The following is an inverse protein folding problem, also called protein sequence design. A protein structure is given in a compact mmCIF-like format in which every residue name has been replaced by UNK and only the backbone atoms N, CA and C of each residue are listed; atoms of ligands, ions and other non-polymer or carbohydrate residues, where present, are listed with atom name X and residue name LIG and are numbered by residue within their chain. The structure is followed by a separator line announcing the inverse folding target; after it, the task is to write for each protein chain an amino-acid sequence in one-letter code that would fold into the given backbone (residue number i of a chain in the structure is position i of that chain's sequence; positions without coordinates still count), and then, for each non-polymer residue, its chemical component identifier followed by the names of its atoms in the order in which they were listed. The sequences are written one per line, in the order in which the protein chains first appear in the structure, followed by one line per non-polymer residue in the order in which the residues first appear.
data_IF_906045661734
#
_entry.id   IF_906045661734
#
_cell.length_a   1.000
_cell.length_b   1.000
_cell.length_c   1.000
_cell.angle_alpha   90.00
_cell.angle_beta   90.00
_cell.angle_gamma   90.00
#
_symmetry.space_group_name_H-M   'P 1'
#
loop_
_entity.id
_entity.type
_entity.pdbx_description
1 polymer ?
#
# COMPACT_ATOMS: atom_id res chain seq x y z
N UNK A 1 24.75 0.56 -45.05
CA UNK A 1 23.71 0.93 -44.39
C UNK A 1 23.58 0.12 -43.34
N UNK A 2 24.18 -0.16 -42.00
CA UNK A 2 24.51 -1.10 -41.68
C UNK A 2 23.35 -1.29 -40.13
N UNK A 3 23.12 -2.80 -39.90
CA UNK A 3 21.92 -3.16 -39.25
C UNK A 3 22.16 -2.21 -37.32
N UNK A 4 22.83 -1.43 -37.38
CA UNK A 4 23.14 -0.52 -35.86
C UNK A 4 22.11 0.36 -35.50
N UNK A 5 21.52 1.32 -36.68
CA UNK A 5 20.64 2.31 -36.63
C UNK A 5 18.90 1.67 -36.11
N UNK A 6 18.54 0.12 -35.94
CA UNK A 6 17.13 -0.15 -36.19
C UNK A 6 17.05 -0.08 -34.18
N UNK A 7 17.96 -0.55 -34.13
CA UNK A 7 18.48 -1.15 -32.05
C UNK A 7 18.43 0.27 -31.20
N UNK A 8 18.84 1.47 -31.96
CA UNK A 8 18.97 2.42 -31.13
C UNK A 8 18.10 3.59 -31.06
N UNK A 9 16.56 2.81 -31.92
CA UNK A 9 15.37 3.78 -32.04
C UNK A 9 14.47 3.05 -30.91
N UNK A 10 14.88 1.63 -30.95
CA UNK A 10 13.82 0.71 -29.93
C UNK A 10 13.86 1.17 -28.47
N UNK A 11 15.28 1.43 -27.97
CA UNK A 11 15.86 1.67 -26.58
C UNK A 11 15.03 3.42 -26.35
N UNK A 12 15.08 4.14 -27.43
CA UNK A 12 14.65 5.31 -26.99
C UNK A 12 13.31 5.78 -27.20
N UNK A 13 12.24 4.49 -27.60
CA UNK A 13 10.63 5.05 -27.85
C UNK A 13 10.23 4.14 -26.16
N UNK A 14 10.74 3.46 -25.49
CA UNK A 14 10.47 2.14 -24.84
C UNK A 14 10.70 3.18 -23.19
N UNK A 15 11.85 4.07 -23.14
CA UNK A 15 12.36 5.08 -22.32
C UNK A 15 11.05 6.09 -22.22
N UNK A 16 10.84 6.60 -23.45
CA UNK A 16 9.58 7.61 -22.93
C UNK A 16 8.47 7.06 -22.92
N UNK A 17 7.80 6.00 -23.41
CA UNK A 17 6.56 5.61 -22.62
C UNK A 17 6.71 5.20 -20.90
N UNK A 18 8.29 4.74 -20.55
CA UNK A 18 8.04 4.50 -18.74
C UNK A 18 8.27 6.08 -18.14
N UNK A 19 8.93 6.85 -18.93
CA UNK A 19 8.94 8.42 -18.28
C UNK A 19 7.71 9.05 -18.87
N UNK A 20 6.78 8.83 -19.59
CA UNK A 20 5.74 9.00 -19.64
C UNK A 20 4.34 8.88 -18.45
N UNK A 21 4.80 7.05 -18.55
CA UNK A 21 3.78 6.65 -16.97
C UNK A 21 4.51 7.16 -15.59
N UNK A 22 5.67 7.02 -15.82
CA UNK A 22 6.59 8.05 -14.26
C UNK A 22 6.16 9.31 -14.15
N UNK A 23 6.16 9.89 -15.26
CA UNK A 23 6.18 11.67 -14.73
C UNK A 23 4.37 11.85 -14.62
N UNK A 24 3.55 10.86 -15.18
CA UNK A 24 2.37 11.07 -15.10
C UNK A 24 1.49 10.45 -13.59
N UNK A 25 2.74 8.97 -13.01
CA UNK A 25 2.70 8.97 -11.79
C UNK A 25 2.97 10.13 -10.72
N UNK A 26 3.78 10.67 -11.09
CA UNK A 26 5.17 11.52 -9.76
C UNK A 26 4.37 13.46 -10.24
N UNK A 27 3.08 13.29 -11.32
CA UNK A 27 3.47 14.58 -11.85
C UNK A 27 2.82 15.72 -10.58
N UNK A 28 2.34 17.09 -10.46
CA UNK A 28 2.17 17.99 -9.72
C UNK A 28 1.03 17.74 -8.65
N UNK A 29 0.71 17.95 -7.67
CA UNK A 29 -0.67 17.37 -6.80
C UNK A 29 -2.04 17.84 -7.61
N UNK A 30 -1.74 19.23 -8.30
CA UNK A 30 -3.24 20.02 -9.42
C UNK A 30 -3.30 19.04 -10.48
N UNK A 31 -2.48 18.18 -11.07
CA UNK A 31 -2.08 17.17 -12.33
C UNK A 31 -2.82 15.73 -11.81
N UNK A 32 -2.52 15.62 -10.60
CA UNK A 32 -3.18 14.60 -9.79
C UNK A 32 -4.96 14.45 -9.46
N UNK A 33 -4.78 15.21 -9.25
CA UNK A 33 -6.34 15.49 -9.10
C UNK A 33 -7.09 15.24 -9.90
N UNK A 34 -6.95 15.86 -11.40
CA UNK A 34 -7.57 15.85 -12.20
C UNK A 34 -8.05 14.60 -12.78
N UNK A 35 -6.78 13.67 -12.75
CA UNK A 35 -7.13 12.21 -13.20
C UNK A 35 -8.07 11.28 -12.09
N UNK A 36 -7.88 11.78 -10.71
CA UNK A 36 -8.67 10.97 -9.70
C UNK A 36 -10.36 10.30 -9.96
N UNK A 37 -10.93 11.51 -10.73
CA UNK A 37 -12.36 10.85 -11.34
C UNK A 37 -12.20 10.25 -12.25
N UNK A 38 -11.26 9.82 -13.09
CA UNK A 38 -11.39 9.07 -14.62
C UNK A 38 -10.54 7.47 -13.60
N UNK A 39 -9.97 7.26 -12.72
CA UNK A 39 -9.58 5.97 -11.92
C UNK A 39 -10.30 5.68 -11.49
N UNK A 40 -11.49 6.44 -10.72
CA UNK A 40 -12.51 5.93 -10.02
C UNK A 40 -13.81 5.55 -11.27
N UNK A 41 -13.69 5.98 -11.63
CA UNK A 41 -14.68 5.96 -13.47
C UNK A 41 -14.42 4.58 -13.29
N UNK A 42 -12.98 3.91 -13.99
CA UNK A 42 -12.67 3.07 -14.55
C UNK A 42 -12.89 1.66 -13.09
N UNK A 43 -12.71 2.19 -12.35
CA UNK A 43 -12.80 1.25 -11.33
C UNK A 43 -13.82 0.73 -11.28
N UNK A 44 -15.26 1.83 -11.02
CA UNK A 44 -16.71 1.93 -10.39
C UNK A 44 -17.05 1.47 -12.20
N UNK A 45 -17.05 0.72 -13.45
CA UNK A 45 -16.74 0.51 -14.72
C UNK A 45 -16.52 -1.09 -14.33
N UNK A 46 -15.34 -1.26 -13.74
CA UNK A 46 -14.92 -2.61 -13.37
C UNK A 46 -15.70 -3.82 -12.52
N UNK A 47 -16.27 -3.02 -11.69
CA UNK A 47 -17.40 -3.18 -10.55
C UNK A 47 -18.41 -3.58 -11.31
N UNK A 48 -18.61 -2.48 -11.88
CA UNK A 48 -20.34 -2.75 -13.15
C UNK A 48 -19.90 -3.88 -13.79
N UNK A 49 -18.76 -4.10 -14.41
CA UNK A 49 -18.90 -5.02 -15.52
C UNK A 49 -19.03 -6.81 -14.44
N UNK A 50 -18.14 -6.88 -13.19
CA UNK A 50 -18.90 -8.15 -12.30
C UNK A 50 -19.82 -8.58 -12.65
N UNK A 51 -20.66 -7.19 -11.89
CA UNK A 51 -22.03 -7.24 -11.72
C UNK A 51 -23.01 -7.90 -13.00
N UNK A 52 -22.92 -6.49 -13.99
CA UNK A 52 -23.41 -7.28 -15.26
C UNK A 52 -23.27 -8.19 -16.00
N UNK A 53 -21.82 -8.82 -16.06
CA UNK A 53 -21.16 -9.79 -16.39
C UNK A 53 -22.09 -10.92 -15.93
N UNK A 54 -21.33 -11.09 -14.18
CA UNK A 54 -22.11 -12.09 -13.79
C UNK A 54 -23.95 -12.43 -14.02
N UNK A 55 -24.72 -11.51 -13.93
CA UNK A 55 -26.09 -11.31 -14.32
C UNK A 55 -26.47 -11.82 -15.79
N UNK A 56 -25.59 -11.55 -16.82
CA UNK A 56 -25.48 -11.78 -18.03
C UNK A 56 -25.55 -13.26 -17.87
N UNK A 57 -24.29 -13.82 -17.81
CA UNK A 57 -23.95 -15.18 -17.48
C UNK A 57 -24.89 -15.79 -16.88
N UNK A 58 -25.92 -15.46 -16.13
CA UNK A 58 -26.87 -16.20 -15.20
C UNK A 58 -28.20 -16.11 -16.50
N UNK A 59 -28.58 -15.28 -17.22
CA UNK A 59 -29.54 -15.73 -17.90
C UNK A 59 -29.03 -16.03 -19.35
N UNK A 60 -27.84 -15.92 -19.86
CA UNK A 60 -27.41 -16.36 -20.56
C UNK A 60 -27.37 -17.84 -20.99
N UNK A 61 -26.72 -19.12 -19.96
CA UNK A 61 -27.12 -19.70 -19.41
C UNK A 61 -27.97 -20.91 -18.68
N UNK A 62 -29.16 -19.68 -18.59
CA UNK A 62 -30.21 -20.44 -17.92
C UNK A 62 -30.12 -21.05 -16.60
N UNK A 63 -29.05 -20.59 -15.45
CA UNK A 63 -28.39 -20.52 -14.57
C UNK A 63 -29.51 -20.74 -13.97
N UNK A 64 -30.22 -21.18 -12.88
CA UNK A 64 -31.15 -21.26 -11.65
C UNK A 64 -30.48 -20.17 -10.57
N UNK A 65 -31.39 -19.14 -9.61
CA UNK A 65 -30.67 -18.28 -9.36
C UNK A 65 -30.15 -19.13 -7.76
N UNK A 66 -29.90 -18.71 -6.81
CA UNK A 66 -29.64 -19.15 -5.96
C UNK A 66 -30.86 -19.26 -4.98
N UNK A 67 -30.82 -20.18 -3.95
CA UNK A 67 -32.50 -20.16 -3.14
C UNK A 67 -32.18 -19.36 -2.51
N UNK A 68 -33.71 -18.49 -2.22
CA UNK A 68 -34.55 -17.60 -1.21
C UNK A 68 -34.13 -18.03 0.05
N UNK A 69 -33.37 -17.85 1.18
CA UNK A 69 -33.09 -17.84 2.29
C UNK A 69 -32.68 -16.42 2.85
N UNK A 70 -33.46 -15.96 3.98
CA UNK A 70 -33.12 -14.61 4.34
C UNK A 70 -31.82 -14.43 5.53
N UNK A 71 -31.56 -16.09 5.48
CA UNK A 71 -29.70 -15.60 5.94
C UNK A 71 -28.55 -15.58 4.78
N UNK A 72 -29.07 -15.45 3.67
CA UNK A 72 -28.29 -15.31 2.33
C UNK A 72 -28.55 -13.46 2.62
N UNK A 73 -29.64 -13.13 3.05
CA UNK A 73 -29.75 -11.77 2.48
C UNK A 73 -28.96 -10.90 4.05
N UNK A 74 -29.37 -11.40 5.02
CA UNK A 74 -28.77 -10.82 6.58
C UNK A 74 -26.60 -11.41 5.91
N UNK A 75 -26.48 -12.01 5.21
CA UNK A 75 -25.19 -12.16 5.29
C UNK A 75 -24.66 -11.21 4.33
N UNK A 76 -25.15 -11.22 3.11
CA UNK A 76 -24.96 -10.01 2.47
C UNK A 76 -25.24 -9.12 2.40
N UNK A 77 -26.33 -8.70 3.27
CA UNK A 77 -25.87 -6.87 3.99
C UNK A 77 -24.93 -7.10 4.77
N UNK A 78 -24.52 -7.95 5.83
CA UNK A 78 -23.20 -7.68 6.54
C UNK A 78 -22.08 -7.45 5.32
N UNK A 79 -21.65 -8.41 4.62
CA UNK A 79 -20.75 -8.46 4.45
C UNK A 79 -20.70 -7.22 3.19
N UNK A 80 -21.19 -6.31 2.56
CA UNK A 80 -21.76 -5.56 1.96
C UNK A 80 -21.49 -3.98 2.47
N UNK A 81 -21.86 -3.94 3.82
CA UNK A 81 -21.93 -2.46 4.51
C UNK A 81 -20.40 -3.03 4.97
N UNK A 82 -19.95 -4.31 5.98
CA UNK A 82 -18.63 -4.29 6.27
C UNK A 82 -17.83 -4.01 5.39
N UNK A 83 -17.66 -4.92 4.01
CA UNK A 83 -16.71 -4.35 2.83
C UNK A 83 -16.77 -2.88 3.14
N UNK A 84 -18.07 -2.37 2.45
CA UNK A 84 -17.91 -0.94 2.26
C UNK A 84 -17.31 0.13 3.16
N UNK A 85 -18.00 -0.59 4.47
CA UNK A 85 -17.31 0.54 5.90
C UNK A 85 -15.51 0.38 6.03
N UNK A 86 -14.92 -0.83 5.74
CA UNK A 86 -13.64 -1.50 5.68
C UNK A 86 -12.60 -0.62 4.25
N UNK A 87 -13.87 -0.48 3.40
CA UNK A 87 -13.17 -0.09 2.54
C UNK A 87 -13.04 2.25 2.77
N UNK A 88 -14.09 2.40 2.89
CA UNK A 88 -14.01 3.96 3.37
C UNK A 88 -13.08 3.92 4.39
N UNK A 89 -12.88 2.91 5.66
CA UNK A 89 -11.43 3.14 6.59
C UNK A 89 -10.37 3.39 5.79
N UNK A 90 -10.06 2.63 5.07
CA UNK A 90 -9.00 2.24 4.31
C UNK A 90 -8.93 3.59 3.33
N UNK A 91 -9.57 4.05 2.24
CA UNK A 91 -9.48 5.29 1.36
C UNK A 91 -9.44 6.70 2.64
N UNK A 92 -9.99 6.68 3.95
CA UNK A 92 -9.88 7.89 4.92
C UNK A 92 -8.15 7.90 5.25
N UNK A 93 -7.55 6.74 5.58
CA UNK A 93 -6.37 6.68 5.79
C UNK A 93 -5.54 6.98 4.17
N UNK A 94 -5.79 6.91 3.69
CA UNK A 94 -4.70 7.34 2.16
C UNK A 94 -5.16 9.04 1.87
N UNK A 95 -6.65 9.52 2.24
CA UNK A 95 -6.89 10.67 2.27
C UNK A 95 -5.54 11.36 3.16
N UNK A 96 -5.85 11.12 4.71
CA UNK A 96 -5.23 11.82 5.61
C UNK A 96 -3.41 11.57 4.98
N UNK A 97 -3.05 10.81 4.27
CA UNK A 97 -2.13 10.35 4.11
C UNK A 97 -1.46 11.48 2.46
N UNK A 98 -2.26 11.99 2.03
CA UNK A 98 -2.32 13.32 0.96
C UNK A 98 -2.26 12.13 -0.38
N UNK A 99 -2.46 10.70 -0.21
CA UNK A 99 -2.68 9.52 -1.54
C UNK A 99 -4.17 9.61 -1.97
N UNK A 100 -4.08 9.01 -2.80
CA UNK A 100 -5.77 8.30 -3.24
C UNK A 100 -5.25 6.65 -3.11
N UNK A 101 -6.15 5.89 -3.00
CA UNK A 101 -5.88 4.23 -3.40
C UNK A 101 -6.03 4.13 -5.11
N UNK A 102 -6.17 5.28 -5.83
CA UNK A 102 -5.80 5.04 -6.80
C UNK A 102 -4.49 4.77 -7.80
N UNK A 103 -4.10 4.19 -8.28
CA UNK A 103 -2.60 4.56 -8.71
C UNK A 103 -2.17 5.51 -9.70
N UNK A 104 -2.54 6.88 -9.49
CA UNK A 104 -2.32 7.65 -10.18
C UNK A 104 -2.10 9.04 -8.92
N UNK A 105 -2.18 8.51 -7.20
CA UNK A 105 -1.70 9.73 -6.45
C UNK A 105 -1.25 8.07 -5.15
N UNK A 106 0.00 7.47 -5.68
CA UNK A 106 0.37 6.49 -3.98
C UNK A 106 0.80 7.37 -2.91
N UNK A 107 0.69 7.02 -1.98
CA UNK A 107 1.30 7.60 -0.94
C UNK A 107 2.94 7.77 -0.52
N UNK A 108 3.11 9.26 -0.43
CA UNK A 108 4.33 9.32 0.83
C UNK A 108 5.20 8.80 1.30
N UNK A 109 3.96 8.07 1.91
CA UNK A 109 4.41 6.94 2.97
C UNK A 109 4.00 5.64 3.36
N UNK A 110 4.35 4.77 3.62
CA UNK A 110 4.17 3.62 4.13
C UNK A 110 3.10 3.17 5.33
N UNK A 111 1.77 2.76 4.45
CA UNK A 111 1.08 2.99 5.65
C UNK A 111 0.76 1.34 6.47
N UNK A 112 1.53 1.60 8.03
CA UNK A 112 0.99 0.33 9.04
C UNK A 112 0.35 0.68 9.67
N UNK A 113 -0.77 1.04 9.49
CA UNK A 113 -1.57 1.39 10.80
C UNK A 113 -2.78 1.16 10.19
N UNK A 114 -3.94 1.30 11.31
CA UNK A 114 -5.37 0.61 11.08
C UNK A 114 -5.73 -0.97 10.58
N UNK A 115 -6.32 -1.12 10.01
CA UNK A 115 -6.56 -2.23 8.62
C UNK A 115 -5.12 -2.78 8.36
N UNK A 116 -4.66 -1.59 7.92
CA UNK A 116 -3.13 -2.30 7.07
C UNK A 116 -2.03 -2.68 8.34
N UNK A 117 -2.02 -2.67 9.52
CA UNK A 117 -1.39 -3.08 10.75
C UNK A 117 -1.68 -5.00 10.57
N UNK A 118 -3.01 -5.44 10.15
CA UNK A 118 -3.25 -6.43 10.12
C UNK A 118 -3.11 -7.38 8.61
N UNK A 119 -3.31 -7.21 7.90
CA UNK A 119 -3.49 -7.83 6.29
C UNK A 119 -2.71 -6.62 5.49
N UNK A 120 -2.36 -6.63 4.57
CA UNK A 120 -1.29 -5.69 3.55
C UNK A 120 -2.36 -5.31 2.74
N UNK A 121 -3.58 -6.20 2.16
CA UNK A 121 -4.39 -5.66 1.46
C UNK A 121 -6.05 -5.61 2.08
N UNK A 122 -6.39 -4.93 3.14
CA UNK A 122 -7.52 -4.57 3.35
C UNK A 122 -8.83 -3.77 2.42
N UNK A 123 -8.30 -2.74 1.84
CA UNK A 123 -9.19 -2.38 0.56
C UNK A 123 -9.38 -3.57 -0.21
N UNK A 124 -9.10 -4.41 -0.92
CA UNK A 124 -8.84 -5.53 -1.65
C UNK A 124 -9.92 -6.82 -0.74
N UNK A 125 -9.76 -6.82 0.19
CA UNK A 125 -10.67 -7.81 1.34
C UNK A 125 -11.97 -7.01 1.35
N UNK A 126 -12.12 -6.02 1.37
CA UNK A 126 -13.22 -5.33 1.49
C UNK A 126 -14.16 -4.77 0.45
N UNK A 127 -13.56 -4.64 -0.98
CA UNK A 127 -14.49 -4.66 -2.16
C UNK A 127 -14.46 -6.45 -2.57
N UNK A 128 -13.62 -7.28 -2.52
CA UNK A 128 -14.18 -8.68 -2.28
C UNK A 128 -15.23 -9.11 -1.83
N UNK A 129 -15.26 -8.87 -0.32
CA UNK A 129 -16.57 -9.21 0.65
C UNK A 129 -17.95 -8.53 0.32
N UNK A 130 -17.16 -6.79 -0.38
CA UNK A 130 -18.62 -6.54 -1.26
C UNK A 130 -19.46 -6.67 -2.35
N UNK A 131 -18.32 -7.61 -2.93
CA UNK A 131 -19.00 -8.46 -4.61
C UNK A 131 -19.42 -9.63 -4.10
N UNK A 132 -19.00 -10.25 -3.51
CA UNK A 132 -19.33 -11.55 -2.95
C UNK A 132 -20.86 -11.57 -2.20
N UNK A 133 -20.64 -10.12 -1.27
CA UNK A 133 -22.55 -9.72 -0.01
C UNK A 133 -23.61 -9.35 -1.21
N UNK A 134 -23.00 -8.83 -2.59
CA UNK A 134 -23.83 -8.06 -3.78
C UNK A 134 -24.32 -9.33 -4.56
N UNK A 135 -22.99 -10.47 -4.77
CA UNK A 135 -23.82 -11.84 -5.39
C UNK A 135 -24.98 -12.52 -4.80
N UNK A 136 -24.73 -12.53 -2.89
CA UNK A 136 -26.17 -13.21 -2.11
C UNK A 136 -27.15 -12.32 -2.61
N UNK A 137 -27.01 -10.87 -2.55
CA UNK A 137 -28.30 -10.20 -2.69
C UNK A 137 -29.46 -10.19 -3.68
N UNK A 138 -28.15 -10.33 -5.08
CA UNK A 138 -28.67 -10.54 -6.42
C UNK A 138 -28.79 -11.95 -6.56
N UNK A 139 -28.70 -13.10 -5.42
CA UNK A 139 -28.82 -14.52 -5.74
C UNK A 139 -28.30 -14.65 -7.23
N UNK A 140 -27.00 -14.55 -7.62
CA UNK A 140 -26.24 -14.73 -8.60
C UNK A 140 -25.40 -16.03 -8.29
N UNK A 141 -25.53 -16.96 -9.11
CA UNK A 141 -24.25 -18.01 -8.78
C UNK A 141 -22.73 -17.89 -9.68
N UNK A 142 -23.02 -17.36 -10.64
CA UNK A 142 -22.17 -17.05 -11.59
C UNK A 142 -20.90 -15.30 -10.86
N UNK A 143 -21.76 -14.75 -10.33
CA UNK A 143 -21.52 -13.93 -10.00
C UNK A 143 -20.24 -14.37 -8.69
N UNK A 144 -20.99 -14.96 -7.82
CA UNK A 144 -20.38 -15.66 -6.39
C UNK A 144 -19.24 -16.55 -7.39
N UNK A 145 -19.20 -17.37 -8.00
CA UNK A 145 -18.32 -18.63 -8.50
C UNK A 145 -17.28 -17.96 -9.19
N UNK A 146 -17.77 -17.47 -10.37
CA UNK A 146 -17.24 -17.09 -11.67
C UNK A 146 -16.39 -15.46 -11.11
N UNK A 147 -17.19 -14.21 -11.69
CA UNK A 147 -16.66 -13.53 -11.66
C UNK A 147 -16.32 -12.86 -10.44
N UNK A 148 -16.69 -12.91 -9.57
CA UNK A 148 -16.13 -12.17 -8.20
C UNK A 148 -14.74 -13.22 -8.37
N UNK A 149 -14.87 -14.06 -8.30
CA UNK A 149 -13.39 -14.87 -8.43
C UNK A 149 -11.96 -14.70 -8.97
N UNK A 150 -12.44 -14.78 -10.23
CA UNK A 150 -11.74 -14.06 -11.37
C UNK A 150 -11.30 -12.56 -11.34
N UNK A 151 -12.11 -11.27 -10.68
CA UNK A 151 -11.86 -10.25 -10.28
C UNK A 151 -10.64 -10.04 -9.09
N UNK A 152 -10.67 -10.94 -8.19
CA UNK A 152 -9.87 -10.91 -6.70
C UNK A 152 -8.74 -11.50 -7.27
N UNK A 153 -8.64 -12.75 -8.24
CA UNK A 153 -7.34 -13.50 -9.12
C UNK A 153 -6.46 -12.03 -9.80
N UNK A 154 -7.62 -11.32 -10.94
CA UNK A 154 -6.84 -10.40 -11.75
C UNK A 154 -5.79 -9.27 -10.73
N UNK A 155 -6.68 -8.76 -9.70
CA UNK A 155 -6.04 -7.67 -8.71
C UNK A 155 -5.34 -8.66 -7.64
N UNK A 156 -5.24 -9.98 -7.64
CA UNK A 156 -4.29 -10.18 -6.52
C UNK A 156 -3.00 -10.62 -7.87
N UNK A 157 -2.58 -10.73 -8.79
CA UNK A 157 -1.68 -10.67 -10.12
C UNK A 157 -1.03 -9.31 -10.05
N UNK A 158 -2.20 -8.27 -10.23
CA UNK A 158 -1.86 -7.09 -10.19
C UNK A 158 -0.97 -6.79 -9.06
N UNK A 159 -1.43 -6.88 -7.93
CA UNK A 159 -0.79 -7.04 -6.48
C UNK A 159 0.67 -7.57 -6.62
N UNK A 160 0.44 -8.81 -6.91
CA UNK A 160 1.68 -9.58 -6.62
C UNK A 160 2.75 -8.96 -7.57
N UNK A 161 2.65 -8.75 -9.16
CA UNK A 161 3.74 -8.53 -9.95
C UNK A 161 3.75 -7.22 -10.88
N UNK A 162 2.91 -6.03 -10.06
CA UNK A 162 2.83 -4.61 -10.49
C UNK A 162 2.81 -3.70 -9.26
N UNK A 163 2.31 -4.43 -7.94
CA UNK A 163 2.19 -3.21 -7.01
C UNK A 163 3.19 -3.68 -6.17
N UNK A 164 3.66 -5.04 -5.30
CA UNK A 164 4.71 -4.86 -4.26
C UNK A 164 6.20 -4.87 -4.95
N UNK A 165 6.04 -5.15 -6.06
CA UNK A 165 7.82 -5.12 -6.66
C UNK A 165 8.27 -3.29 -6.99
N UNK A 166 7.02 -2.67 -6.92
CA UNK A 166 7.06 -0.75 -7.11
C UNK A 166 6.90 -0.79 -5.74
N UNK A 167 6.06 -1.28 -4.74
CA UNK A 167 6.27 -0.33 -3.22
C UNK A 167 7.53 -1.09 -2.56
N UNK A 168 8.40 -2.45 -3.31
CA UNK A 168 9.75 -2.81 -2.71
C UNK A 168 10.92 -2.23 -3.20
N UNK A 169 10.86 -1.18 -4.57
CA UNK A 169 11.26 -0.58 -5.32
C UNK A 169 11.54 1.13 -4.65
N UNK A 170 10.26 1.44 -4.51
CA UNK A 170 10.29 2.98 -3.35
C UNK A 170 10.92 2.79 -1.80
N UNK A 171 10.24 1.79 -1.08
CA UNK A 171 10.55 1.63 0.27
C UNK A 171 11.48 0.78 0.56
N UNK A 172 11.81 0.12 0.07
CA UNK A 172 13.13 -0.71 0.30
C UNK A 172 13.19 -2.09 1.08
N UNK A 173 14.11 -1.71 2.22
CA UNK A 173 14.24 -2.91 3.24
C UNK A 173 13.28 -2.64 4.39
N UNK A 174 12.10 -1.36 4.29
CA UNK A 174 10.98 -1.41 5.28
C UNK A 174 9.82 -2.01 4.95
N UNK A 175 9.59 -2.39 3.29
CA UNK A 175 8.59 -2.69 2.72
C UNK A 175 9.05 -4.34 3.11
N UNK A 176 10.04 -4.66 3.01
CA UNK A 176 10.50 -5.86 2.77
C UNK A 176 10.20 -6.38 4.59
N UNK A 177 10.17 -5.83 5.73
CA UNK A 177 9.86 -6.34 6.38
C UNK A 177 8.63 -5.97 7.10
N UNK A 178 8.00 -5.07 6.16
CA UNK A 178 6.11 -5.03 6.26
C UNK A 178 5.48 -6.61 5.53
N UNK A 179 6.52 -6.55 4.92
CA UNK A 179 5.30 -7.78 4.03
C UNK A 179 6.06 -9.50 4.58
N UNK A 180 6.90 -9.35 5.47
CA UNK A 180 7.36 -10.47 6.19
C UNK A 180 6.81 -10.52 7.60
N UNK A 181 6.21 -9.36 8.58
CA UNK A 181 5.19 -9.36 9.56
C UNK A 181 3.95 -9.57 9.32
N UNK A 182 3.41 -8.87 7.87
CA UNK A 182 1.99 -8.72 7.89
C UNK A 182 1.31 -9.85 6.76
N UNK A 183 0.79 -10.45 6.89
CA UNK A 183 -0.11 -11.26 5.29
C UNK A 183 -0.62 -10.74 4.73
N UNK A 184 -0.77 -11.09 3.76
CA UNK A 184 -1.85 -10.42 2.66
C UNK A 184 -3.16 -10.57 2.96
N UNK A 185 -3.74 -11.74 3.02
CA UNK A 185 -5.22 -11.26 3.33
C UNK A 185 -5.92 -11.52 4.46
N UNK A 186 -5.72 -12.40 5.10
CA UNK A 186 -6.18 -13.31 6.41
C UNK A 186 -5.86 -12.43 7.58
N UNK A 187 -6.18 -12.17 8.86
CA UNK A 187 -5.29 -11.98 9.71
C UNK A 187 -4.87 -13.05 10.96
N UNK A 188 -3.79 -13.36 10.49
CA UNK A 188 -3.01 -14.33 11.50
C UNK A 188 -3.02 -13.78 12.61
N UNK A 189 -3.06 -14.83 14.20
CA UNK A 189 -2.10 -14.13 14.96
C UNK A 189 -0.79 -14.14 15.12
N UNK A 190 -0.41 -13.19 15.58
CA UNK A 190 1.06 -12.40 15.14
C UNK A 190 1.48 -13.62 16.75
N UNK A 191 2.67 -13.59 16.20
CA UNK A 191 3.97 -13.49 17.20
C UNK A 191 4.20 -12.20 18.07
N UNK A 192 4.11 -12.54 19.24
CA UNK A 192 4.48 -11.17 19.67
C UNK A 192 5.81 -9.74 19.80
N UNK A 193 6.79 -10.31 19.08
CA UNK A 193 7.70 -10.30 18.11
C UNK A 193 7.65 -8.71 17.21
N UNK A 194 6.19 -9.10 16.67
CA UNK A 194 5.82 -7.94 15.42
C UNK A 194 5.45 -6.59 16.24
N UNK A 195 4.93 -7.38 17.41
CA UNK A 195 3.85 -5.74 17.96
C UNK A 195 5.43 -4.81 18.69
N UNK A 196 6.51 -5.34 18.12
CA UNK A 196 7.71 -4.64 19.51
C UNK A 196 8.00 -3.77 17.68
N UNK A 197 7.82 -3.41 16.32
CA UNK A 197 8.80 -2.41 15.83
C UNK A 197 8.09 -1.85 15.57
N UNK A 198 8.97 -0.28 16.37
CA UNK A 198 8.40 0.66 16.53
C UNK A 198 8.80 1.19 14.70
N UNK A 199 7.34 1.96 15.07
CA UNK A 199 7.64 2.68 13.74
C UNK A 199 8.92 2.80 12.90
N UNK A 200 9.12 2.87 11.91
CA UNK A 200 10.01 3.71 10.91
C UNK A 200 10.57 4.43 11.70
N UNK A 201 9.58 5.68 11.89
CA UNK A 201 10.19 7.11 12.21
C UNK A 201 11.09 6.86 13.64
N UNK A 202 10.82 5.91 14.83
CA UNK A 202 11.08 5.59 15.69
C UNK A 202 12.77 5.24 15.37
N UNK A 203 12.82 4.24 14.40
CA UNK A 203 14.30 3.80 14.07
C UNK A 203 14.65 4.85 13.42
N UNK A 204 14.76 5.57 12.07
CA UNK A 204 15.49 6.82 11.72
C UNK A 204 15.54 8.06 12.81
N UNK A 205 14.45 8.01 13.80
CA UNK A 205 14.56 9.12 15.07
C UNK A 205 15.65 8.61 15.99
N UNK A 206 16.49 7.08 16.04
CA UNK A 206 16.99 6.57 16.87
C UNK A 206 18.18 6.66 15.94
N UNK A 207 17.95 6.30 14.90
CA UNK A 207 19.97 6.27 14.07
C UNK A 207 19.91 7.50 14.07
N UNK A 208 19.59 8.75 13.78
CA UNK A 208 19.55 10.13 13.71
C UNK A 208 20.20 10.50 14.84
N UNK A 209 19.24 9.68 15.61
CA UNK A 209 19.91 10.28 17.23
C UNK A 209 21.19 9.41 18.15
N UNK A 210 21.38 8.52 17.61
CA UNK A 210 22.84 7.87 17.21
C UNK A 210 24.27 9.01 16.40
N UNK A 211 23.52 8.89 15.63
CA UNK A 211 24.43 9.46 14.45
C UNK A 211 24.61 11.26 15.08
N UNK A 212 23.71 11.95 15.49
CA UNK A 212 24.04 13.12 15.97
C UNK A 212 24.90 13.42 17.42
N UNK A 213 24.86 12.21 18.39
CA UNK A 213 25.58 11.83 19.03
C UNK A 213 26.96 11.62 18.91
N UNK A 214 27.02 11.21 17.95
CA UNK A 214 28.52 10.52 17.20
C UNK A 214 29.07 11.79 16.30
N UNK A 215 28.80 12.72 15.82
CA UNK A 215 28.97 14.19 15.22
C UNK A 215 29.30 15.22 16.18
N UNK A 216 29.35 14.74 17.74
CA UNK A 216 29.98 15.86 18.45
C UNK A 216 30.86 15.57 19.24
N UNK A 217 32.62 15.14 17.91
CA UNK A 217 33.58 14.95 18.43
C UNK A 217 34.58 15.67 17.54
N UNK A 218 34.03 16.96 17.27
CA UNK A 218 36.29 18.30 16.48
C UNK A 218 35.62 19.19 17.47
N UNK A 219 37.01 19.35 18.35
CA UNK A 219 37.63 20.34 18.22
C UNK A 219 37.35 21.96 18.90
N UNK A 220 37.55 21.98 20.52
CA UNK A 220 38.31 23.85 20.82
C UNK A 220 37.56 24.33 20.94
N UNK A 221 37.25 25.07 21.79
CA UNK A 221 37.50 26.49 22.95
C UNK A 221 36.86 26.31 24.24
N UNK A 222 37.76 26.55 24.89
CA UNK A 222 38.03 26.79 26.04
C UNK A 222 36.53 26.75 27.09
N UNK A 223 36.39 25.58 28.08
CA UNK A 223 35.95 26.06 29.40
C UNK A 223 36.22 25.29 30.51
N UNK A 224 36.73 26.13 31.32
CA UNK A 224 36.81 24.86 32.52
C UNK A 224 35.88 24.30 33.08
N UNK A 225 36.21 22.78 33.61
CA UNK A 225 35.84 22.15 34.42
C UNK A 225 36.44 22.50 35.74
N UNK A 226 34.97 22.77 36.41
CA UNK A 226 34.82 22.28 37.65
C UNK A 226 33.86 21.45 38.30
N UNK A 227 35.14 20.55 38.52
CA UNK A 227 34.15 19.08 39.68
C UNK A 227 33.78 19.11 40.97
N UNK A 228 32.95 18.57 41.56
CA UNK A 228 32.33 18.55 42.82
C UNK A 228 33.46 18.28 43.70
N UNK A 229 34.88 17.90 43.64
CA UNK A 229 35.74 17.02 44.53
C UNK A 229 37.05 18.34 44.69
N UNK A 230 37.17 19.20 45.76
CA UNK A 230 38.11 20.19 45.79
C UNK A 230 39.45 19.57 46.14
N UNK A 231 39.95 18.87 44.77
CA UNK A 231 41.30 18.96 44.63
C UNK A 231 41.89 19.27 43.42
N UNK A 232 42.52 20.40 43.44
CA UNK A 232 43.59 20.69 42.27
C UNK A 232 44.76 20.04 42.33
N UNK A 233 45.01 19.39 40.62
CA UNK A 233 46.03 18.84 40.35
C UNK A 233 46.42 19.48 39.21
N UNK A 234 47.63 20.68 39.62
CA UNK A 234 48.21 21.57 38.97
C UNK A 234 49.34 20.27 37.89
N UNK A 235 49.53 20.21 36.62
CA UNK A 235 50.62 19.43 36.69
C UNK A 235 51.34 20.61 35.07
N UNK A 236 51.58 21.52 35.35
CA UNK A 236 52.50 22.42 34.65
C UNK A 236 53.89 22.01 34.47
N UNK A 237 54.51 21.24 33.40
CA UNK A 237 55.93 21.36 32.57
C UNK A 237 55.92 20.83 31.28
N UNK A 238 56.05 21.84 30.86
CA UNK A 238 57.19 22.04 30.08
C UNK A 238 58.35 21.31 29.16
N UNK A 239 58.17 21.38 27.25
CA UNK A 239 59.77 21.20 27.00
C UNK A 239 59.74 19.48 26.31
N UNK A 240 59.96 18.88 24.96
CA UNK A 240 60.31 19.85 23.65
C UNK A 240 59.77 19.14 22.40
#
# INVERSE_FOLDING_TARGET
MTHGDAAERTGRGEAWTVRLVHSLAVGPAARRRRWTPAGLGVFGASLALVVFGGLATDRLLSIPTLPGNPAWTVAGLVLVLGGLGLSAWCAGLFARARGTPVPVNPPSELIQRGPYAWVRNPMLTGVFASLVGTALLLRSPSMVLLWTPAYLLLHVLELKWVEEPELERRFGVAYRAYRDAVPMFLPLPRPEAVRRIPPVCALVAAASALVGRLRFRRRHVGAALITEDGRTFRVFRHLS
#
